data_IF_035412263751
#
_entry.id   IF_035412263751
#
_cell.length_a   1.000
_cell.length_b   1.000
_cell.length_c   1.000
_cell.angle_alpha   90.00
_cell.angle_beta   90.00
_cell.angle_gamma   90.00
#
_symmetry.space_group_name_H-M   'P 1'
#
loop_
_entity.id
_entity.type
_entity.pdbx_description
1 polymer ?
#
# COMPACT_ATOMS: atom_id res chain seq x y z
N UNK A 1 -13.40 -56.29 20.82
CA UNK A 1 -12.20 -55.52 20.26
C UNK A 1 -12.47 -54.15 20.19
N UNK A 2 -12.07 -53.16 21.82
CA UNK A 2 -12.41 -51.83 21.23
C UNK A 2 -11.43 -51.17 20.48
N UNK A 3 -11.25 -50.31 19.59
CA UNK A 3 -10.66 -49.81 18.45
C UNK A 3 -9.79 -48.13 19.75
N UNK A 4 -8.96 -48.55 20.69
CA UNK A 4 -8.33 -47.65 21.08
C UNK A 4 -8.10 -46.60 19.93
N UNK A 5 -8.72 -45.23 19.93
CA UNK A 5 -8.59 -43.63 20.07
C UNK A 5 -7.36 -43.40 20.25
N UNK A 6 -5.83 -43.67 19.94
CA UNK A 6 -4.63 -42.84 20.59
C UNK A 6 -5.39 -41.35 20.41
N UNK A 7 -5.38 -40.51 21.27
CA UNK A 7 -5.72 -39.12 20.75
C UNK A 7 -3.71 -38.95 20.80
N UNK A 8 -3.66 -37.86 19.53
CA UNK A 8 -2.29 -37.37 19.39
C UNK A 8 -2.36 -35.99 20.02
N UNK A 9 -1.62 -36.02 20.76
CA UNK A 9 -1.13 -34.99 21.39
C UNK A 9 -0.89 -34.17 20.77
N UNK A 10 -1.58 -33.05 20.96
CA UNK A 10 -1.47 -31.48 19.41
C UNK A 10 -0.21 -31.19 19.54
N UNK A 11 -0.01 -30.85 18.28
CA UNK A 11 1.26 -30.56 17.49
C UNK A 11 1.64 -29.27 18.27
N UNK A 12 2.82 -28.63 18.45
CA UNK A 12 3.59 -27.16 18.96
C UNK A 12 2.74 -25.92 17.75
N UNK A 13 2.75 -26.84 16.67
CA UNK A 13 2.48 -25.74 15.90
C UNK A 13 0.72 -25.29 16.09
N UNK A 14 -0.11 -26.52 16.67
CA UNK A 14 -1.52 -26.07 16.70
C UNK A 14 -1.59 -25.62 18.30
N UNK A 15 -0.67 -25.59 19.26
CA UNK A 15 -0.70 -25.28 20.47
C UNK A 15 -0.16 -23.50 20.63
N UNK A 16 0.55 -23.74 19.76
CA UNK A 16 0.68 -22.16 19.44
C UNK A 16 -0.13 -21.02 18.90
N UNK A 17 -1.12 -22.14 17.65
CA UNK A 17 -1.79 -21.31 16.79
C UNK A 17 -3.22 -21.24 18.11
N UNK A 18 -3.62 -22.11 18.63
CA UNK A 18 -4.72 -22.25 20.04
C UNK A 18 -4.29 -20.81 20.41
N UNK A 19 -3.06 -20.43 21.57
CA UNK A 19 -2.83 -19.94 21.97
C UNK A 19 -2.77 -18.34 21.51
N UNK A 20 -2.08 -18.37 20.05
CA UNK A 20 -2.78 -16.72 19.30
C UNK A 20 -3.78 -16.57 19.06
N UNK A 21 -4.53 -17.11 18.83
CA UNK A 21 -5.92 -17.18 18.68
C UNK A 21 -6.75 -16.91 20.16
N UNK A 22 -6.73 -17.32 21.11
CA UNK A 22 -7.15 -17.05 22.17
C UNK A 22 -6.33 -15.73 22.88
N UNK A 23 -5.39 -15.38 22.75
CA UNK A 23 -4.66 -14.39 22.99
C UNK A 23 -5.61 -13.08 22.08
N UNK A 24 -5.14 -13.17 20.83
CA UNK A 24 -6.36 -12.06 20.07
C UNK A 24 -8.14 -11.74 20.21
N UNK A 25 -8.33 -13.24 20.51
CA UNK A 25 -9.90 -13.00 20.93
C UNK A 25 -10.22 -12.42 22.09
N UNK A 26 -9.05 -12.68 23.10
CA UNK A 26 -9.25 -11.95 24.68
C UNK A 26 -8.93 -10.43 24.60
N UNK A 27 -7.13 -10.14 23.79
CA UNK A 27 -7.22 -8.30 23.88
C UNK A 27 -7.96 -7.79 22.81
N UNK A 28 -8.07 -8.14 21.94
CA UNK A 28 -8.44 -7.55 20.37
C UNK A 28 -10.03 -7.49 19.97
N UNK A 29 -10.58 -8.96 20.65
CA UNK A 29 -11.78 -9.42 20.22
C UNK A 29 -12.02 -9.93 18.83
N UNK A 30 -10.78 -10.25 17.81
CA UNK A 30 -10.36 -10.53 16.87
C UNK A 30 -10.13 -11.41 16.07
N UNK A 31 -10.27 -12.35 15.22
CA UNK A 31 -9.37 -13.74 14.96
C UNK A 31 -8.22 -12.80 13.81
N UNK A 32 -7.16 -13.20 14.29
CA UNK A 32 -6.26 -13.00 13.08
C UNK A 32 -5.68 -13.58 12.15
N UNK A 33 -5.14 -13.53 11.29
CA UNK A 33 -4.72 -14.41 9.95
C UNK A 33 -3.15 -15.32 11.00
N UNK A 34 -3.58 -16.02 11.40
CA UNK A 34 -2.35 -16.83 11.83
C UNK A 34 -1.19 -17.73 11.11
N UNK A 35 -0.15 -17.90 11.12
CA UNK A 35 0.43 -18.51 10.16
C UNK A 35 1.80 -18.94 11.05
N UNK A 36 2.75 -19.69 10.46
CA UNK A 36 4.14 -20.13 10.72
C UNK A 36 4.97 -18.85 10.21
N UNK A 37 5.96 -18.16 10.46
CA UNK A 37 6.89 -17.40 9.93
C UNK A 37 8.39 -17.23 10.24
N UNK A 38 9.40 -17.14 9.50
CA UNK A 38 10.21 -17.18 9.15
C UNK A 38 11.20 -15.59 8.83
N UNK A 39 11.91 -15.29 10.23
CA UNK A 39 12.53 -14.23 9.89
C UNK A 39 14.40 -14.13 9.74
N UNK A 40 14.89 -13.33 8.74
CA UNK A 40 16.25 -13.90 8.53
C UNK A 40 16.55 -13.55 10.10
N UNK A 41 17.69 -14.21 10.26
CA UNK A 41 18.56 -14.51 11.72
C UNK A 41 17.82 -15.09 12.73
N UNK A 42 16.90 -15.89 13.05
CA UNK A 42 15.93 -16.22 13.90
C UNK A 42 15.29 -17.52 13.82
N UNK A 43 14.77 -18.38 14.68
CA UNK A 43 14.70 -19.61 15.03
C UNK A 43 13.18 -19.45 14.18
N UNK A 44 12.32 -20.37 13.70
CA UNK A 44 11.15 -20.27 13.00
C UNK A 44 9.99 -19.88 13.80
N UNK A 45 9.29 -18.90 13.62
CA UNK A 45 8.34 -18.47 15.08
C UNK A 45 6.51 -18.64 14.36
N UNK A 46 6.24 -17.97 14.89
CA UNK A 46 4.63 -17.86 14.36
C UNK A 46 4.34 -16.32 13.85
N UNK A 47 3.07 -15.92 13.29
CA UNK A 47 2.69 -14.70 13.21
C UNK A 47 1.08 -14.42 13.29
N UNK A 48 1.00 -13.55 13.98
CA UNK A 48 -0.61 -12.83 14.19
C UNK A 48 -0.49 -11.63 12.62
N UNK A 49 -1.45 -11.86 11.74
CA UNK A 49 -1.50 -10.49 10.87
C UNK A 49 -3.05 -9.95 11.01
N UNK A 50 -3.03 -9.00 11.71
CA UNK A 50 -4.38 -7.98 11.50
C UNK A 50 -4.30 -7.09 10.37
N UNK A 51 -5.12 -5.74 10.23
CA UNK A 51 -5.22 -5.02 9.53
C UNK A 51 -4.42 -3.47 9.97
N UNK A 52 -4.27 -3.30 11.26
CA UNK A 52 -3.08 -2.89 11.99
C UNK A 52 -2.31 -2.97 12.32
N UNK A 53 -1.45 -4.44 12.15
CA UNK A 53 -0.03 -5.13 12.63
C UNK A 53 0.17 -6.53 12.18
N UNK A 54 1.72 -6.30 12.27
CA UNK A 54 2.16 -8.12 12.18
C UNK A 54 2.51 -8.09 13.12
N UNK A 55 2.62 -9.24 14.59
CA UNK A 55 2.69 -9.53 15.81
C UNK A 55 3.52 -10.84 15.66
N UNK A 56 4.93 -11.03 15.56
CA UNK A 56 5.58 -12.27 15.69
C UNK A 56 5.93 -12.76 17.10
N UNK A 57 5.69 -14.09 17.23
CA UNK A 57 5.78 -15.21 18.71
C UNK A 57 6.67 -16.44 18.51
N UNK A 58 7.46 -16.18 19.61
CA UNK A 58 8.04 -17.64 19.26
C UNK A 58 6.76 -19.02 20.58
N UNK A 59 7.46 -19.84 20.13
CA UNK A 59 6.16 -20.91 21.35
C UNK A 59 7.72 -21.01 22.43
N UNK A 60 6.87 -21.45 23.41
CA UNK A 60 7.48 -21.49 24.67
C UNK A 60 7.23 -23.18 25.52
N UNK A 61 7.94 -24.34 25.54
CA UNK A 61 7.56 -25.69 25.61
C UNK A 61 7.82 -25.87 27.12
N UNK A 62 8.30 -24.86 28.09
CA UNK A 62 8.50 -24.92 29.51
C UNK A 62 7.12 -24.15 30.00
N UNK A 63 7.11 -23.02 29.08
CA UNK A 63 5.75 -22.22 30.11
C UNK A 63 4.38 -22.96 29.35
N UNK A 64 4.55 -23.90 27.60
CA UNK A 64 3.43 -24.31 27.38
C UNK A 64 2.22 -23.10 26.73
N UNK A 65 3.13 -22.07 26.56
CA UNK A 65 2.23 -20.74 25.89
C UNK A 65 3.08 -19.83 24.56
N UNK A 66 3.25 -18.60 24.65
CA UNK A 66 3.45 -18.35 23.46
C UNK A 66 4.26 -16.43 23.95
N UNK A 67 5.74 -16.36 23.69
CA UNK A 67 6.15 -15.44 23.79
C UNK A 67 6.27 -14.30 22.35
N UNK A 68 5.60 -13.03 23.31
CA UNK A 68 5.91 -12.02 21.73
C UNK A 68 7.46 -11.49 21.60
N UNK A 69 8.01 -11.95 20.19
CA UNK A 69 9.31 -11.49 19.94
C UNK A 69 9.37 -9.94 19.36
N UNK A 70 8.51 -9.67 18.32
CA UNK A 70 8.70 -7.83 18.26
C UNK A 70 6.57 -7.62 17.39
N UNK A 71 6.49 -6.45 17.28
CA UNK A 71 5.39 -6.14 16.54
C UNK A 71 5.64 -4.82 15.49
N UNK A 72 5.12 -5.41 14.34
CA UNK A 72 5.83 -4.46 13.19
C UNK A 72 3.98 -3.87 12.88
N UNK A 73 3.55 -2.31 13.19
CA UNK A 73 2.72 -1.61 12.71
C UNK A 73 2.72 -1.09 11.46
N UNK A 74 1.51 -1.65 10.51
CA UNK A 74 1.16 -1.55 9.04
C UNK A 74 0.99 -0.20 8.59
N UNK A 75 0.48 0.58 9.18
CA UNK A 75 0.72 2.31 9.60
C UNK A 75 2.36 2.70 9.19
N UNK A 76 3.64 2.12 9.44
CA UNK A 76 4.67 2.87 9.37
C UNK A 76 5.03 2.37 7.87
N UNK A 77 4.75 1.91 7.03
CA UNK A 77 5.16 1.26 5.98
C UNK A 77 4.37 1.66 4.53
N UNK A 78 5.12 2.22 3.32
CA UNK A 78 4.45 2.99 2.51
C UNK A 78 4.12 1.90 1.56
N UNK A 79 5.10 1.07 1.59
CA UNK A 79 4.76 -0.20 0.34
C UNK A 79 5.56 -1.57 0.72
N UNK A 80 5.41 -2.17 -0.09
CA UNK A 80 5.77 -3.77 0.09
C UNK A 80 5.70 -4.39 -1.52
N UNK A 81 6.76 -5.17 -1.21
CA UNK A 81 7.38 -5.96 -2.87
C UNK A 81 6.60 -7.09 -2.05
N UNK A 82 5.66 -7.85 -3.26
CA UNK A 82 5.18 -9.16 -2.57
C UNK A 82 5.51 -9.91 -3.76
N UNK A 83 6.31 -11.26 -3.65
CA UNK A 83 6.83 -12.07 -4.77
C UNK A 83 6.41 -13.84 -3.99
N UNK A 84 5.74 -14.03 -4.67
CA UNK A 84 4.60 -15.38 -4.08
C UNK A 84 5.62 -16.52 -5.15
N UNK A 85 5.81 -17.58 -4.25
CA UNK A 85 6.76 -18.48 -4.64
C UNK A 85 5.87 -19.72 -4.92
N UNK A 86 6.25 -21.00 -4.94
CA UNK A 86 4.96 -22.24 -4.85
C UNK A 86 4.59 -22.98 -3.38
N UNK A 87 5.99 -22.25 -2.45
CA UNK A 87 5.54 -22.80 -0.91
C UNK A 87 5.45 -22.03 0.02
N UNK A 88 5.57 -20.61 -0.51
CA UNK A 88 6.02 -19.34 0.22
C UNK A 88 5.53 -17.80 -0.33
N UNK A 89 5.13 -17.37 0.44
CA UNK A 89 5.77 -15.67 0.49
C UNK A 89 6.17 -15.32 0.78
N UNK A 90 6.74 -13.71 -0.19
CA UNK A 90 8.24 -12.90 0.77
C UNK A 90 7.31 -11.36 0.21
N UNK A 91 7.25 -11.16 1.69
CA UNK A 91 7.01 -9.72 1.41
C UNK A 91 7.93 -8.63 2.04
N UNK A 92 8.30 -7.94 1.47
CA UNK A 92 9.68 -7.00 1.73
C UNK A 92 8.85 -5.34 2.11
N UNK A 93 8.27 -4.92 3.34
CA UNK A 93 7.86 -3.59 3.74
C UNK A 93 8.61 -3.00 3.83
N UNK A 94 8.53 -1.32 2.72
CA UNK A 94 9.73 -0.58 3.35
C UNK A 94 9.04 0.78 3.80
N UNK A 95 9.46 1.17 4.88
CA UNK A 95 9.14 2.74 5.86
C UNK A 95 9.40 3.60 5.19
N UNK A 96 9.84 4.95 5.80
CA UNK A 96 10.62 6.01 5.88
C UNK A 96 11.92 5.87 6.37
N UNK A 97 11.71 4.84 7.45
CA UNK A 97 13.07 4.60 8.65
C UNK A 97 13.39 3.29 8.92
N UNK A 98 12.52 2.18 8.13
CA UNK A 98 12.81 0.22 8.78
C UNK A 98 12.31 0.09 7.40
N UNK A 99 12.42 -1.42 7.26
CA UNK A 99 12.38 -2.42 6.02
C UNK A 99 12.04 -3.66 6.97
N UNK A 100 10.70 -3.97 6.82
CA UNK A 100 10.16 -5.57 7.41
C UNK A 100 10.41 -6.52 6.25
N UNK A 101 11.58 -7.76 6.37
CA UNK A 101 10.98 -9.01 5.20
C UNK A 101 10.34 -9.89 6.08
N UNK A 102 9.19 -10.06 5.35
CA UNK A 102 8.10 -11.00 6.39
C UNK A 102 8.54 -12.06 5.60
N UNK A 103 8.49 -13.12 6.03
CA UNK A 103 8.27 -14.70 5.15
C UNK A 103 7.07 -15.90 5.46
N UNK A 104 6.17 -15.42 5.28
CA UNK A 104 5.17 -16.37 5.91
C UNK A 104 4.65 -17.96 5.48
N UNK A 105 4.74 -19.21 6.21
CA UNK A 105 4.21 -20.27 5.45
C UNK A 105 2.86 -20.49 5.29
N UNK A 106 2.41 -20.61 4.22
CA UNK A 106 1.19 -20.52 3.60
C UNK A 106 0.39 -19.42 3.92
N UNK A 107 -1.08 -18.98 3.51
CA UNK A 107 -1.53 -17.73 3.10
C UNK A 107 -1.41 -16.80 2.90
N UNK A 108 -0.26 -16.59 2.11
CA UNK A 108 0.70 -15.59 1.65
C UNK A 108 -0.59 -14.58 0.73
N UNK A 109 -1.61 -15.49 -0.11
CA UNK A 109 -2.38 -14.70 -0.87
C UNK A 109 -3.40 -13.76 0.04
N UNK A 110 -4.31 -14.51 0.95
CA UNK A 110 -5.11 -14.29 2.31
C UNK A 110 -4.34 -12.37 2.84
N UNK A 111 -3.14 -13.36 2.79
CA UNK A 111 -2.31 -11.94 3.97
C UNK A 111 -2.10 -10.63 2.67
N UNK A 112 -1.74 -10.91 1.29
CA UNK A 112 -1.76 -10.01 0.27
C UNK A 112 -3.43 -9.25 0.01
N UNK A 113 -4.31 -10.05 0.16
CA UNK A 113 -5.58 -9.78 -0.13
C UNK A 113 -6.11 -8.78 1.37
N UNK A 114 -5.54 -9.36 1.97
CA UNK A 114 -5.89 -8.27 3.52
C UNK A 114 -5.47 -7.15 3.55
N UNK A 115 -3.80 -6.82 3.47
CA UNK A 115 -3.45 -5.51 3.20
C UNK A 115 -4.04 -5.03 1.90
N UNK A 116 -4.01 -5.48 0.89
CA UNK A 116 -4.88 -4.62 -0.29
C UNK A 116 -6.07 -3.95 0.23
N UNK A 117 -7.28 -4.29 0.82
CA UNK A 117 -8.70 -4.74 1.18
C UNK A 117 -8.67 -3.40 2.32
N UNK A 118 -7.48 -3.33 3.75
CA UNK A 118 -7.32 -2.96 4.61
C UNK A 118 -6.59 -1.45 5.35
N UNK A 119 -5.20 -1.49 3.84
CA UNK A 119 -4.05 -0.49 4.11
C UNK A 119 -4.24 0.21 3.03
N UNK A 120 -3.41 1.51 3.23
CA UNK A 120 -2.92 2.23 1.89
C UNK A 120 -1.57 1.75 1.20
N UNK A 121 -1.05 0.56 1.82
CA UNK A 121 0.50 0.01 1.40
C UNK A 121 0.68 -0.30 -0.18
N UNK A 122 1.18 0.42 -0.82
CA UNK A 122 1.07 0.46 -2.12
C UNK A 122 2.10 -0.88 -2.56
N UNK A 123 1.19 -1.99 -2.81
CA UNK A 123 1.20 -3.76 -3.28
C UNK A 123 1.94 -3.69 -4.49
N UNK A 124 3.85 -3.67 -4.99
CA UNK A 124 4.41 -3.90 -5.87
C UNK A 124 4.54 -5.44 -6.21
N UNK A 125 4.02 -6.13 -7.34
CA UNK A 125 3.97 -7.79 -7.41
C UNK A 125 5.36 -8.10 -8.10
N UNK A 126 6.37 -8.50 -7.50
CA UNK A 126 7.51 -8.85 -8.59
C UNK A 126 6.85 -9.79 -9.76
N UNK A 127 6.07 -9.61 -10.99
CA UNK A 127 5.59 -10.23 -12.00
C UNK A 127 7.11 -11.18 -12.59
N UNK A 128 7.35 -12.59 -12.27
CA UNK A 128 7.70 -13.83 -13.13
C UNK A 128 7.44 -14.61 -14.13
N UNK A 129 7.81 -14.98 -14.42
CA UNK A 129 7.50 -15.50 -15.95
C UNK A 129 7.43 -17.17 -15.06
N UNK A 130 6.34 -18.09 -15.23
CA UNK A 130 6.33 -18.84 -14.12
C UNK A 130 7.20 -20.20 -13.89
N UNK A 131 7.81 -20.61 -14.72
CA UNK A 131 9.33 -21.13 -14.59
C UNK A 131 10.27 -21.07 -13.92
N UNK A 132 9.87 -19.27 -13.42
CA UNK A 132 11.50 -18.84 -12.30
C UNK A 132 10.85 -19.02 -11.29
N UNK A 133 9.50 -19.66 -10.59
CA UNK A 133 8.95 -19.55 -9.52
C UNK A 133 9.18 -21.26 -9.02
N UNK A 134 9.74 -21.74 -9.75
CA UNK A 134 9.41 -23.40 -9.59
C UNK A 134 11.36 -23.48 -9.04
N UNK A 135 11.43 -24.68 -8.21
CA UNK A 135 12.90 -24.78 -7.70
C UNK A 135 13.80 -25.58 -8.70
N UNK A 136 15.35 -24.92 -8.67
CA UNK A 136 16.33 -25.05 -9.54
C UNK A 136 16.15 -23.91 -10.72
N UNK A 137 14.90 -23.84 -11.42
CA UNK A 137 14.79 -22.81 -12.44
C UNK A 137 15.10 -21.11 -12.37
N UNK A 138 14.97 -21.40 -11.01
CA UNK A 138 15.27 -19.92 -10.25
C UNK A 138 16.40 -19.48 -10.30
N UNK A 139 17.69 -20.24 -10.71
CA UNK A 139 19.08 -19.41 -10.68
C UNK A 139 19.10 -19.46 -12.48
N UNK A 140 18.60 -19.59 -13.31
CA UNK A 140 18.93 -19.39 -14.72
C UNK A 140 20.51 -20.54 -15.22
N UNK A 141 20.95 -21.12 -14.71
CA UNK A 141 21.70 -21.95 -14.95
C UNK A 141 21.66 -22.93 -15.32
N UNK A 142 21.77 -23.47 -16.61
CA UNK A 142 21.75 -24.41 -17.67
C UNK A 142 21.39 -26.12 -16.78
N UNK A 143 22.45 -26.25 -16.49
CA UNK A 143 22.62 -27.36 -15.67
C UNK A 143 21.46 -27.78 -14.24
N UNK A 144 21.27 -26.14 -13.28
CA UNK A 144 20.18 -26.75 -12.61
C UNK A 144 19.06 -26.99 -12.96
N UNK A 145 18.72 -26.15 -13.83
CA UNK A 145 17.37 -26.41 -15.01
C UNK A 145 17.43 -27.94 -15.42
N UNK A 146 18.41 -28.47 -15.86
CA UNK A 146 18.23 -30.02 -16.31
C UNK A 146 18.06 -31.25 -15.03
N UNK A 147 18.37 -30.61 -14.12
CA UNK A 147 18.66 -31.61 -12.71
C UNK A 147 17.11 -31.42 -12.36
N UNK A 148 16.22 -29.74 -12.27
CA UNK A 148 15.29 -29.78 -11.87
C UNK A 148 14.33 -30.18 -13.22
N UNK A 149 14.44 -30.53 -13.94
CA UNK A 149 14.00 -31.19 -15.17
C UNK A 149 13.81 -32.41 -15.26
N UNK A 150 14.64 -33.19 -14.75
CA UNK A 150 14.52 -34.75 -14.41
C UNK A 150 14.04 -35.07 -12.92
N UNK A 151 14.19 -34.08 -12.49
CA UNK A 151 13.09 -34.61 -10.79
C UNK A 151 11.92 -34.63 -10.68
N UNK A 152 10.94 -33.26 -11.40
CA UNK A 152 9.80 -32.90 -12.24
C UNK A 152 9.19 -33.64 -13.08
N UNK A 153 10.15 -34.71 -14.13
CA UNK A 153 9.57 -35.96 -14.74
C UNK A 153 9.97 -36.71 -13.94
N UNK A 154 10.30 -37.66 -13.20
CA UNK A 154 10.27 -38.69 -12.57
C UNK A 154 8.91 -37.99 -11.61
N UNK A 155 9.29 -37.25 -10.66
CA UNK A 155 7.44 -36.54 -9.86
C UNK A 155 6.23 -36.79 -11.46
N UNK A 156 6.33 -36.30 -11.95
CA UNK A 156 5.31 -36.68 -13.23
C UNK A 156 4.71 -38.06 -13.65
N UNK A 157 5.82 -39.10 -13.89
CA UNK A 157 5.95 -40.12 -13.98
C UNK A 157 5.41 -41.14 -12.81
N UNK A 158 5.65 -40.69 -11.79
CA UNK A 158 5.32 -41.57 -10.40
C UNK A 158 3.92 -40.87 -10.17
N UNK A 159 2.83 -39.67 -10.05
CA UNK A 159 2.05 -39.58 -10.86
C UNK A 159 1.25 -40.25 -11.94
N UNK A 160 1.90 -40.11 -13.04
CA UNK A 160 1.38 -40.60 -14.19
C UNK A 160 0.66 -42.56 -13.66
N UNK A 161 1.81 -42.69 -13.30
CA UNK A 161 2.00 -44.41 -12.93
C UNK A 161 1.17 -44.73 -11.77
N UNK A 162 0.81 -43.92 -11.08
CA UNK A 162 -0.91 -44.00 -9.85
C UNK A 162 -2.20 -43.69 -10.65
N UNK A 163 -2.14 -42.62 -11.66
CA UNK A 163 -3.44 -42.32 -12.15
C UNK A 163 -3.82 -42.87 -13.72
N UNK A 164 -2.78 -43.92 -14.16
CA UNK A 164 -3.33 -44.65 -15.43
C UNK A 164 -3.36 -45.87 -14.65
N UNK A 165 -3.21 -45.97 -13.23
CA UNK A 165 -3.89 -47.69 -12.51
C UNK A 165 -5.14 -47.70 -11.89
N UNK A 166 -5.64 -46.41 -12.96
CA UNK A 166 -7.45 -47.02 -12.53
C UNK A 166 -8.05 -46.88 -14.25
N UNK A 167 -8.83 -47.77 -14.82
CA UNK A 167 -9.53 -47.84 -16.45
C UNK A 167 -10.75 -47.15 -15.44
N UNK A 168 -11.55 -46.41 -17.03
CA UNK A 168 -12.96 -45.93 -17.20
C UNK A 168 -14.17 -45.44 -16.26
N UNK A 169 -14.00 -44.47 -16.78
CA UNK A 169 -15.76 -44.08 -17.41
C UNK A 169 -16.80 -43.75 -15.64
N UNK A 170 -17.46 -42.49 -15.95
CA UNK A 170 -18.10 -41.93 -17.21
C UNK A 170 -18.55 -40.45 -16.87
N UNK A 171 -19.18 -40.19 -18.47
CA UNK A 171 -19.03 -38.66 -18.43
C UNK A 171 -20.81 -38.42 -18.46
N UNK A 172 -21.55 -37.16 -17.37
CA UNK A 172 -22.92 -36.62 -17.74
C UNK A 172 -23.17 -35.53 -17.90
N UNK A 173 -23.71 -34.96 -17.95
CA UNK A 173 -24.11 -33.11 -18.82
C UNK A 173 -25.29 -32.89 -18.58
N UNK A 174 -26.03 -32.06 -18.05
CA UNK A 174 -27.24 -31.68 -17.89
C UNK A 174 -27.68 -29.95 -17.36
N UNK A 175 -28.48 -28.97 -18.23
CA UNK A 175 -28.87 -27.97 -18.41
C UNK A 175 -29.82 -27.71 -18.77
N UNK A 176 -31.42 -27.13 -18.36
CA UNK A 176 -31.65 -26.10 -17.98
C UNK A 176 -33.23 -26.09 -18.05
N UNK A 177 -34.16 -25.94 -17.40
CA UNK A 177 -35.46 -25.44 -17.12
C UNK A 177 -35.57 -24.47 -16.16
N UNK A 178 -36.26 -23.09 -16.16
CA UNK A 178 -36.68 -22.55 -17.00
C UNK A 178 -38.57 -22.65 -16.41
N UNK A 179 -39.24 -21.49 -15.72
CA UNK A 179 -40.44 -20.85 -15.94
C UNK A 179 -40.73 -19.99 -15.16
N UNK A 180 -40.60 -18.63 -15.70
CA UNK A 180 -41.80 -17.26 -16.02
C UNK A 180 -43.00 -17.31 -15.02
N UNK A 181 -43.85 -16.40 -14.46
CA UNK A 181 -43.57 -14.95 -14.37
C UNK A 181 -43.78 -14.18 -13.42
N UNK A 182 -43.98 -12.70 -13.07
CA UNK A 182 -44.19 -12.07 -13.48
C UNK A 182 -44.53 -10.76 -12.79
N UNK A 183 -44.73 -9.41 -13.12
CA UNK A 183 -44.91 -8.47 -12.54
C UNK A 183 -46.15 -7.01 -12.50
N UNK A 184 -46.85 -6.43 -12.17
CA UNK A 184 -47.38 -5.09 -12.26
C UNK A 184 -46.78 -4.65 -10.72
N UNK A 185 -46.37 -3.00 -10.52
CA UNK A 185 -45.98 -2.05 -11.14
C UNK A 185 -46.65 -1.05 -10.97
N UNK A 186 -46.25 -0.38 -9.86
CA UNK A 186 -46.93 1.52 -9.86
C UNK A 186 -48.38 1.78 -9.22
N UNK A 187 -48.42 2.65 -8.07
CA UNK A 187 -48.58 4.09 -8.51
C UNK A 187 -48.26 4.89 -7.42
N UNK A 188 -48.26 6.29 -7.63
CA UNK A 188 -47.72 7.62 -6.77
C UNK A 188 -48.45 8.37 -6.50
N UNK A 189 -48.47 9.21 -5.03
CA UNK A 189 -48.17 10.92 -4.88
C UNK A 189 -48.23 11.21 -3.39
N UNK A 190 -48.55 12.44 -3.64
CA UNK A 190 -47.29 13.61 -3.34
C UNK A 190 -48.63 14.69 -2.18
N UNK A 191 -48.23 15.55 -1.45
CA UNK A 191 -47.26 15.76 -1.20
C UNK A 191 -47.14 16.90 0.18
N UNK A 192 -46.18 17.43 1.07
CA UNK A 192 -46.60 18.31 2.12
C UNK A 192 -47.71 18.86 3.07
N UNK A 193 -47.46 19.90 3.98
CA UNK A 193 -46.35 20.37 4.56
C UNK A 193 -46.20 20.10 6.33
N UNK A 194 -44.77 20.47 6.86
CA UNK A 194 -44.51 21.15 8.01
C UNK A 194 -43.15 20.33 8.85
N UNK A 195 -42.26 21.29 9.27
CA UNK A 195 -41.94 22.39 9.50
C UNK A 195 -40.31 22.58 9.55
N UNK A 196 -40.22 23.59 8.67
CA UNK A 196 -38.43 24.00 9.15
C UNK A 196 -37.71 24.59 10.15
N UNK A 197 -36.46 24.08 10.08
CA UNK A 197 -35.30 24.12 11.02
C UNK A 197 -33.95 23.88 10.77
N UNK A 198 -33.13 25.04 10.85
CA UNK A 198 -32.48 24.49 10.43
C UNK A 198 -31.11 23.95 11.18
N UNK A 199 -30.32 22.88 10.33
CA UNK A 199 -29.11 21.96 10.30
C UNK A 199 -27.89 22.96 10.39
N UNK A 200 -27.29 23.65 11.33
CA UNK A 200 -26.38 24.35 11.07
C UNK A 200 -25.41 24.00 12.09
N UNK A 201 -25.33 23.22 13.64
CA UNK A 201 -24.68 22.77 14.38
C UNK A 201 -23.83 21.85 13.91
N UNK A 202 -24.58 21.24 14.09
CA UNK A 202 -24.36 19.23 14.45
C UNK A 202 -23.10 18.87 13.28
N UNK A 203 -22.72 19.74 12.23
CA UNK A 203 -21.83 19.51 10.95
C UNK A 203 -20.39 19.86 11.43
N UNK A 204 -20.74 21.64 12.22
CA UNK A 204 -19.80 22.16 12.34
C UNK A 204 -19.36 21.55 13.58
N UNK A 205 -19.84 21.36 14.96
CA UNK A 205 -19.30 20.62 16.19
C UNK A 205 -18.41 19.09 15.56
N UNK A 206 -18.65 18.39 14.73
CA UNK A 206 -18.21 17.23 14.34
C UNK A 206 -17.19 17.27 13.61
N UNK A 207 -17.06 18.87 12.74
CA UNK A 207 -15.92 18.69 11.79
C UNK A 207 -14.41 19.24 13.07
N UNK A 208 -15.45 20.22 13.85
CA UNK A 208 -14.16 21.05 14.88
C UNK A 208 -14.13 19.59 15.68
N UNK A 209 -14.54 18.81 16.76
CA UNK A 209 -14.34 17.50 16.88
C UNK A 209 -12.83 16.61 16.39
N UNK A 210 -13.58 16.20 15.15
CA UNK A 210 -12.61 15.76 14.18
C UNK A 210 -11.24 16.75 13.90
N UNK A 211 -11.25 17.63 13.95
CA UNK A 211 -9.91 18.65 13.77
C UNK A 211 -9.01 18.14 15.22
N UNK A 212 -10.10 18.55 16.25
CA UNK A 212 -9.28 18.56 17.58
C UNK A 212 -8.50 17.36 18.04
N UNK A 213 -9.30 16.61 18.02
CA UNK A 213 -8.85 14.98 18.47
C UNK A 213 -7.72 14.41 17.52
N UNK A 214 -7.72 14.99 15.97
CA UNK A 214 -7.35 14.78 14.96
C UNK A 214 -5.27 15.70 15.38
N UNK A 215 -5.59 16.76 15.34
CA UNK A 215 -4.94 17.65 15.88
C UNK A 215 -3.72 17.29 17.45
N UNK A 216 -4.62 16.85 18.71
CA UNK A 216 -4.27 16.09 19.61
C UNK A 216 -2.76 15.12 19.11
N UNK A 217 -3.53 14.00 18.22
CA UNK A 217 -2.87 13.42 17.75
C UNK A 217 -1.20 13.45 17.35
N UNK A 218 -1.70 14.45 15.95
CA UNK A 218 -0.70 14.99 15.41
C UNK A 218 0.55 15.68 16.33
N UNK A 219 0.30 16.44 17.55
CA UNK A 219 1.00 16.75 18.66
C UNK A 219 1.49 16.20 19.34
N UNK A 220 1.24 15.23 19.60
CA UNK A 220 1.61 14.33 20.22
C UNK A 220 2.78 13.08 19.51
N UNK A 221 2.38 13.01 18.36
CA UNK A 221 3.09 11.96 17.11
C UNK A 221 4.57 12.71 17.61
N UNK A 222 4.76 14.06 16.54
CA UNK A 222 5.86 14.85 17.01
C UNK A 222 6.53 16.02 17.70
N UNK A 223 5.68 15.82 19.15
CA UNK A 223 6.30 15.38 20.20
C UNK A 223 7.82 15.82 20.35
N UNK A 224 8.53 14.82 19.93
CA UNK A 224 10.43 14.15 20.19
C UNK A 224 11.04 15.10 19.24
N UNK A 225 10.34 15.94 18.37
CA UNK A 225 10.93 16.71 17.03
C UNK A 225 11.48 18.12 17.72
N UNK A 226 12.44 18.61 18.03
CA UNK A 226 12.25 19.80 18.37
C UNK A 226 12.14 21.11 17.32
N UNK A 227 11.37 21.90 17.69
CA UNK A 227 10.65 22.51 16.43
C UNK A 227 9.25 22.66 15.63
N UNK A 228 9.13 21.18 15.60
CA UNK A 228 8.06 20.40 14.41
C UNK A 228 6.55 20.46 15.55
N UNK A 229 5.84 21.47 15.13
CA UNK A 229 5.09 21.10 15.71
C UNK A 229 3.72 21.75 14.20
N UNK A 230 3.08 20.53 14.09
CA UNK A 230 1.92 20.29 12.56
C UNK A 230 1.02 21.33 13.02
N UNK A 231 0.08 21.62 12.25
CA UNK A 231 -0.99 22.73 12.42
C UNK A 231 -2.02 22.03 11.53
N UNK A 232 -2.91 21.34 11.88
CA UNK A 232 -4.46 20.98 11.26
C UNK A 232 -5.72 22.22 11.03
N UNK A 233 -6.23 22.11 9.76
CA UNK A 233 -7.25 23.02 9.63
C UNK A 233 -8.54 22.20 8.67
N UNK A 234 -9.54 22.30 8.83
CA UNK A 234 -10.44 21.91 8.11
C UNK A 234 -11.34 22.89 6.97
N UNK A 235 -11.60 23.01 6.13
CA UNK A 235 -12.87 24.08 5.38
C UNK A 235 -14.30 23.84 6.05
N UNK A 236 -14.99 24.91 6.23
CA UNK A 236 -16.27 24.98 6.45
C UNK A 236 -17.37 23.90 6.23
N UNK A 237 -16.94 23.68 4.52
CA UNK A 237 -17.73 22.45 3.92
C UNK A 237 -17.43 21.18 4.50
N UNK A 238 -16.25 20.88 4.79
CA UNK A 238 -15.47 19.56 5.77
C UNK A 238 -15.06 18.73 4.83
N UNK A 239 -14.96 19.08 3.02
CA UNK A 239 -14.22 19.01 1.73
C UNK A 239 -12.29 18.73 1.59
N UNK A 240 -11.79 20.28 2.62
CA UNK A 240 -10.42 20.40 2.31
C UNK A 240 -9.65 20.28 3.78
N UNK A 241 -9.36 18.98 4.00
CA UNK A 241 -8.36 19.06 4.76
C UNK A 241 -6.57 19.40 4.75
N UNK A 242 -6.34 20.38 5.46
CA UNK A 242 -4.98 21.02 5.33
C UNK A 242 -4.18 20.82 6.38
N UNK A 243 -2.94 20.62 6.26
CA UNK A 243 -1.82 20.08 7.55
C UNK A 243 -0.70 20.54 7.04
N UNK A 244 -0.88 21.87 7.81
CA UNK A 244 1.14 22.85 7.78
C UNK A 244 1.92 21.65 9.15
N UNK A 245 3.12 21.35 8.30
CA UNK A 245 4.08 21.80 8.84
C UNK A 245 5.37 22.21 8.62
N UNK A 246 6.49 22.60 9.47
CA UNK A 246 7.89 23.15 9.77
C UNK A 246 8.21 22.66 9.22
N UNK A 247 8.76 22.81 8.03
CA UNK A 247 9.56 21.53 7.12
C UNK A 247 11.64 21.87 7.28
N UNK A 248 11.49 23.45 7.68
CA UNK A 248 12.73 23.69 8.24
C UNK A 248 13.43 23.16 9.48
N UNK A 249 12.60 23.23 10.59
CA UNK A 249 12.51 22.57 11.93
C UNK A 249 12.73 20.76 11.66
N UNK A 250 11.84 20.29 10.57
CA UNK A 250 12.00 19.19 10.52
C UNK A 250 13.60 18.85 9.50
N UNK A 251 13.68 19.22 8.59
CA UNK A 251 15.00 18.62 7.94
C UNK A 251 16.45 19.37 8.82
N UNK A 252 16.19 20.03 9.94
CA UNK A 252 16.95 20.76 10.99
C UNK A 252 17.09 19.51 11.90
N UNK A 253 15.89 18.59 12.09
CA UNK A 253 15.87 17.11 12.93
C UNK A 253 16.80 15.98 12.11
N UNK A 254 16.40 15.71 11.30
CA UNK A 254 17.04 14.59 10.28
C UNK A 254 18.08 14.93 9.58
N UNK A 255 18.67 15.97 9.89
CA UNK A 255 20.13 16.72 9.06
C UNK A 255 19.99 16.70 7.70
N UNK A 256 19.23 17.02 6.80
CA UNK A 256 19.21 17.16 5.53
C UNK A 256 18.80 18.28 4.59
N UNK A 257 18.98 18.54 3.73
CA UNK A 257 18.50 19.65 3.03
C UNK A 257 16.98 19.80 3.09
N UNK A 258 16.51 21.06 2.86
CA UNK A 258 14.87 21.62 2.95
C UNK A 258 14.26 20.32 1.60
N UNK A 259 15.19 20.60 0.73
CA UNK A 259 14.41 19.71 -0.41
C UNK A 259 14.38 18.20 -0.44
N UNK A 260 15.02 17.91 -0.10
CA UNK A 260 14.87 16.34 0.32
C UNK A 260 13.74 16.05 1.28
N UNK A 261 13.49 16.58 2.60
CA UNK A 261 12.62 16.16 3.22
C UNK A 261 11.12 16.67 2.57
N UNK A 262 11.16 17.80 1.88
CA UNK A 262 10.07 18.31 1.09
C UNK A 262 9.61 16.57 0.12
N UNK A 263 10.79 16.18 -0.83
CA UNK A 263 10.88 15.07 -1.48
C UNK A 263 10.17 14.06 -0.80
N UNK A 264 10.25 13.86 0.55
CA UNK A 264 10.24 12.94 1.26
C UNK A 264 8.16 13.18 1.58
N UNK A 265 7.81 14.29 1.70
CA UNK A 265 6.72 14.12 2.33
C UNK A 265 5.67 13.87 0.73
N UNK A 266 6.20 14.34 -0.35
CA UNK A 266 5.72 13.72 -1.26
C UNK A 266 5.73 12.61 -1.89
N UNK A 267 6.42 12.03 -1.46
CA UNK A 267 6.59 10.31 -1.56
C UNK A 267 6.16 9.51 -0.61
N UNK A 268 5.65 10.25 0.78
CA UNK A 268 4.67 9.92 1.74
C UNK A 268 3.13 9.88 1.79
N UNK A 269 2.90 9.44 0.85
CA UNK A 269 1.59 9.88 0.53
C UNK A 269 0.14 8.89 1.30
N UNK A 270 0.86 7.52 1.39
CA UNK A 270 -0.18 6.97 2.39
C UNK A 270 -0.58 7.01 3.61
N UNK A 271 0.10 7.76 4.26
CA UNK A 271 -0.17 8.62 6.01
C UNK A 271 -1.06 9.16 5.79
N UNK A 272 -1.38 10.53 4.17
CA UNK A 272 -2.11 11.21 4.51
C UNK A 272 -3.79 11.23 3.87
N UNK A 273 -3.68 9.73 3.06
CA UNK A 273 -4.89 8.79 2.57
C UNK A 273 -5.83 8.75 3.67
N UNK A 274 -5.05 8.74 4.85
CA UNK A 274 -5.41 7.88 6.00
C UNK A 274 -7.01 9.30 6.51
N UNK A 275 -6.66 10.16 6.97
CA UNK A 275 -7.53 11.21 7.51
C UNK A 275 -8.62 11.76 6.27
N UNK A 276 -8.63 10.91 5.04
CA UNK A 276 -9.88 11.40 4.40
C UNK A 276 -11.22 9.94 4.95
N UNK A 277 -10.11 8.93 5.56
CA UNK A 277 -11.26 7.76 5.84
C UNK A 277 -11.76 8.11 6.89
N UNK A 278 -10.67 8.47 7.67
CA UNK A 278 -11.23 8.99 9.13
C UNK A 278 -12.65 9.92 8.47
N UNK A 279 -12.16 11.48 8.33
CA UNK A 279 -12.80 12.39 8.43
C UNK A 279 -14.26 12.02 7.61
N UNK A 280 -14.60 10.93 6.56
CA UNK A 280 -15.61 10.42 5.71
C UNK A 280 -16.17 9.73 6.55
N UNK A 281 -15.89 8.91 7.78
CA UNK A 281 -16.57 7.98 8.84
C UNK A 281 -16.86 9.23 10.00
N UNK A 282 -16.21 10.33 10.55
CA UNK A 282 -16.67 11.01 11.32
C UNK A 282 -17.39 12.03 11.48
N UNK A 283 -17.67 12.64 10.01
CA UNK A 283 -18.57 14.06 9.78
C UNK A 283 -19.09 13.63 8.38
N UNK A 284 -18.94 12.98 7.57
CA UNK A 284 -19.22 12.62 6.28
C UNK A 284 -20.70 13.51 5.84
N UNK A 285 -21.08 12.13 6.74
CA UNK A 285 -22.86 12.15 6.18
C UNK A 285 -23.41 13.92 6.62
N UNK A 286 -23.35 14.40 7.74
CA UNK A 286 -23.57 15.62 8.57
C UNK A 286 -22.96 16.69 7.59
N UNK A 287 -21.84 16.80 6.81
CA UNK A 287 -21.24 17.69 6.02
C UNK A 287 -21.88 17.18 4.50
N UNK A 288 -22.72 16.66 3.96
CA UNK A 288 -23.48 16.17 2.64
C UNK A 288 -22.26 15.79 1.21
N UNK A 289 -20.89 14.78 2.20
CA UNK A 289 -20.42 14.50 1.33
C UNK A 289 -20.54 13.08 0.67
N UNK A 290 -20.45 12.19 -0.54
CA UNK A 290 -21.23 11.48 -1.16
C UNK A 290 -19.66 10.02 -0.68
N UNK A 291 -18.40 10.73 -1.08
CA UNK A 291 -17.65 9.58 -1.26
C UNK A 291 -16.80 10.31 -0.45
N UNK A 292 -15.37 9.57 0.27
CA UNK A 292 -13.90 9.78 1.03
C UNK A 292 -13.13 10.75 -0.26
N UNK A 293 -13.65 10.33 -1.37
CA UNK A 293 -13.02 11.07 -2.68
C UNK A 293 -13.26 12.69 -2.79
N UNK A 294 -14.06 12.97 -2.40
CA UNK A 294 -14.32 14.18 -2.58
C UNK A 294 -14.17 15.13 -1.14
N UNK A 295 -13.02 14.50 -0.45
CA UNK A 295 -12.33 15.04 0.59
C UNK A 295 -10.74 15.34 -0.21
N UNK A 296 -10.52 16.48 -0.08
CA UNK A 296 -9.06 16.44 -0.33
C UNK A 296 -8.12 16.70 1.09
N UNK A 297 -7.22 16.43 0.57
CA UNK A 297 -5.83 16.83 1.60
C UNK A 297 -5.03 17.48 0.92
N UNK A 298 -4.34 18.59 1.89
CA UNK A 298 -3.15 19.55 1.43
C UNK A 298 -2.17 19.47 2.41
N UNK A 299 -0.91 19.65 2.07
CA UNK A 299 -0.16 19.63 3.05
C UNK A 299 0.77 20.96 2.80
N UNK A 300 1.01 21.71 3.60
CA UNK A 300 1.95 23.27 3.48
C UNK A 300 2.71 23.26 4.19
N UNK A 301 3.82 23.96 3.92
CA UNK A 301 5.03 24.16 5.00
C UNK A 301 4.31 25.66 5.61
N UNK A 302 4.44 25.68 6.57
CA UNK A 302 4.02 26.85 7.44
C UNK A 302 5.21 27.98 7.85
N UNK A 303 6.57 27.77 7.31
CA UNK A 303 7.52 28.67 6.90
C UNK A 303 7.64 29.36 5.74
N UNK A 304 7.07 29.38 5.06
CA UNK A 304 6.86 29.70 3.55
C UNK A 304 5.40 30.20 3.12
N UNK A 305 4.72 29.14 3.43
CA UNK A 305 2.95 28.74 3.03
C UNK A 305 2.63 27.79 1.72
N UNK A 306 4.38 27.16 1.50
CA UNK A 306 3.89 26.72 0.04
C UNK A 306 3.19 25.60 -0.05
N UNK A 307 2.41 25.34 -0.89
CA UNK A 307 1.77 23.95 -1.13
C UNK A 307 2.49 22.89 -1.39
N UNK A 308 2.82 21.53 -0.58
CA UNK A 308 3.62 20.54 -0.66
C UNK A 308 3.27 19.12 -1.51
N UNK A 309 2.13 19.21 -1.36
CA UNK A 309 1.15 18.35 -1.69
C UNK A 309 -0.14 18.51 -1.86
N UNK A 310 -1.10 18.53 -2.83
CA UNK A 310 -2.47 18.75 -3.16
C UNK A 310 -3.00 17.54 -4.34
N UNK A 311 -4.12 17.22 -4.65
CA UNK A 311 -5.47 16.81 -5.46
C UNK A 311 -4.75 15.50 -5.39
N UNK A 312 -4.49 14.56 -4.45
CA UNK A 312 -5.09 12.98 -4.40
C UNK A 312 -7.03 12.83 -4.81
N UNK A 313 -7.09 12.38 -5.61
CA UNK A 313 -8.43 12.74 -5.60
C UNK A 313 -9.05 12.07 -6.73
N UNK A 314 -8.23 11.60 -8.12
CA UNK A 314 -8.66 11.50 -9.21
C UNK A 314 -8.85 9.76 -9.60
N UNK A 315 -9.13 9.74 -10.69
CA UNK A 315 -9.49 8.11 -10.86
C UNK A 315 -8.38 7.76 -11.98
N UNK A 316 -8.42 6.05 -11.93
CA UNK A 316 -6.83 5.94 -13.18
C UNK A 316 -8.28 5.15 -14.15
N UNK A 317 -8.06 6.28 -15.09
CA UNK A 317 -8.56 5.24 -16.56
C UNK A 317 -7.80 6.63 -17.45
N UNK A 318 -7.01 5.48 -18.66
CA UNK A 318 -5.95 6.15 -19.80
C UNK A 318 -6.43 7.26 -20.51
N UNK A 319 -5.29 8.10 -20.49
CA UNK A 319 -6.22 9.35 -21.75
C UNK A 319 -6.29 9.37 -22.84
N UNK A 320 -7.17 9.13 -23.85
CA UNK A 320 -7.22 9.12 -25.37
C UNK A 320 -7.31 10.61 -25.67
N UNK A 321 -6.46 10.66 -26.61
CA UNK A 321 -6.53 12.14 -27.21
C UNK A 321 -7.25 12.63 -28.34
N UNK A 322 -7.72 13.47 -28.36
CA UNK A 322 -8.52 14.43 -29.36
C UNK A 322 -7.16 15.27 -29.70
N UNK A 323 -7.15 15.80 -30.96
CA UNK A 323 -6.15 16.01 -31.38
C UNK A 323 -6.75 17.87 -32.14
N UNK A 324 -5.52 18.04 -32.21
CA UNK A 324 -5.95 19.89 -32.13
C UNK A 324 -7.01 20.98 -31.97
N UNK A 325 -6.70 22.50 -31.31
CA UNK A 325 -5.51 23.53 -32.07
C UNK A 325 -5.35 24.66 -30.82
N UNK A 326 -4.52 25.20 -31.31
CA UNK A 326 -4.54 26.25 -30.23
C UNK A 326 -5.01 27.55 -29.93
N UNK A 327 -4.62 28.44 -28.92
CA UNK A 327 -3.82 29.00 -28.21
C UNK A 327 -3.65 30.19 -27.41
N UNK A 328 -2.81 30.25 -26.81
CA UNK A 328 -2.08 31.52 -26.31
C UNK A 328 -2.03 31.17 -24.05
N UNK A 329 -1.12 31.29 -23.61
CA UNK A 329 -0.59 32.07 -22.40
C UNK A 329 -1.29 31.58 -20.99
N UNK A 330 -0.44 30.90 -20.04
CA UNK A 330 0.99 31.03 -19.95
C UNK A 330 1.19 30.81 -18.72
N UNK A 331 2.44 30.79 -18.40
CA UNK A 331 3.47 30.10 -17.28
C UNK A 331 3.46 28.47 -16.62
N UNK A 332 4.80 28.57 -16.15
CA UNK A 332 5.37 27.14 -15.70
C UNK A 332 4.45 26.14 -15.63
N UNK A 333 5.47 24.72 -16.10
CA UNK A 333 4.66 23.35 -16.09
C UNK A 333 6.14 22.79 -16.57
N UNK A 334 6.86 21.73 -15.38
CA UNK A 334 8.34 20.98 -15.75
C UNK A 334 7.64 19.95 -15.91
N UNK A 335 6.95 19.19 -16.69
CA UNK A 335 6.69 17.86 -16.59
C UNK A 335 8.08 17.23 -17.48
N UNK A 336 8.47 16.13 -17.04
CA UNK A 336 9.72 15.15 -17.49
C UNK A 336 9.28 14.69 -18.65
N UNK A 337 10.07 15.92 -19.57
CA UNK A 337 10.23 15.57 -21.00
C UNK A 337 11.73 15.61 -21.31
N UNK A 338 12.16 14.55 -22.04
CA UNK A 338 13.42 14.34 -22.23
C UNK A 338 13.99 15.39 -23.67
N UNK A 339 13.85 17.10 -23.58
CA UNK A 339 14.54 17.63 -23.43
C UNK A 339 15.91 17.15 -24.10
N UNK A 340 16.40 17.78 -25.79
CA UNK A 340 17.24 16.86 -26.35
C UNK A 340 17.51 18.01 -27.20
N UNK A 341 18.89 18.73 -27.38
CA UNK A 341 19.43 19.87 -28.09
C UNK A 341 20.13 19.01 -29.31
N UNK A 342 20.27 19.57 -30.74
CA UNK A 342 20.81 18.88 -31.36
C UNK A 342 22.17 19.88 -31.16
N UNK A 343 22.22 20.92 -31.02
CA UNK A 343 23.45 21.78 -31.38
C UNK A 343 23.92 22.89 -30.09
N UNK A 344 24.44 23.39 -29.39
CA UNK A 344 25.02 25.12 -28.73
C UNK A 344 24.24 25.99 -29.14
N UNK A 345 24.20 26.10 -30.72
CA UNK A 345 23.19 27.59 -31.15
C UNK A 345 21.48 27.45 -30.74
N UNK A 346 21.18 26.29 -30.99
CA UNK A 346 19.43 26.00 -30.22
C UNK A 346 19.45 26.54 -28.33
N UNK A 347 20.64 25.75 -27.86
CA UNK A 347 20.46 25.63 -26.40
C UNK A 347 20.89 27.40 -25.88
N UNK A 348 21.28 27.82 -26.61
CA UNK A 348 21.44 29.85 -26.73
C UNK A 348 20.09 30.26 -27.11
N UNK A 349 19.71 29.95 -27.66
CA UNK A 349 18.33 30.57 -28.16
C UNK A 349 17.16 29.89 -27.72
N UNK A 350 17.63 29.04 -26.85
CA UNK A 350 16.36 28.55 -26.09
C UNK A 350 16.72 29.12 -24.53
N UNK A 351 17.00 29.70 -24.22
CA UNK A 351 17.80 30.73 -22.82
C UNK A 351 18.40 29.71 -22.15
N UNK A 352 18.62 28.80 -21.80
CA UNK A 352 19.43 27.72 -21.26
C UNK A 352 20.98 27.42 -21.43
N UNK A 353 21.97 27.76 -21.86
CA UNK A 353 23.30 27.92 -21.75
C UNK A 353 23.90 29.12 -20.49
N UNK A 354 24.95 27.75 -20.01
CA UNK A 354 25.32 27.08 -19.98
C UNK A 354 24.22 25.47 -19.37
N UNK A 355 24.46 24.22 -19.61
CA UNK A 355 23.28 23.54 -19.35
C UNK A 355 24.43 22.29 -18.47
N UNK A 356 24.57 22.41 -17.23
CA UNK A 356 25.00 21.04 -16.15
C UNK A 356 24.82 19.88 -16.50
N UNK A 357 25.67 18.80 -15.87
CA UNK A 357 25.47 17.60 -15.98
C UNK A 357 24.63 17.22 -14.89
N UNK A 358 23.29 16.75 -15.21
CA UNK A 358 22.23 16.24 -14.92
C UNK A 358 20.99 17.23 -14.95
N UNK A 359 21.25 18.17 -15.67
CA UNK A 359 20.19 19.20 -16.22
C UNK A 359 19.51 18.83 -17.15
N UNK A 360 18.60 18.44 -17.88
CA UNK A 360 17.48 18.79 -18.76
C UNK A 360 17.74 19.07 -20.29
N UNK A 361 18.29 18.19 -20.80
CA UNK A 361 18.49 18.96 -22.21
C UNK A 361 20.54 18.68 -22.44
N UNK A 362 20.79 18.83 -20.90
CA UNK A 362 22.47 17.82 -21.23
C UNK A 362 22.71 16.33 -21.71
N UNK A 363 23.99 16.83 -22.81
CA UNK A 363 24.39 15.60 -23.38
C UNK A 363 26.02 15.44 -23.51
N UNK A 364 26.87 14.82 -23.64
CA UNK A 364 28.50 14.05 -24.02
C UNK A 364 28.68 14.71 -25.19
N UNK A 365 27.44 15.35 -26.41
CA UNK A 365 27.80 15.88 -27.46
C UNK A 365 27.44 17.65 -27.57
N UNK A 366 27.14 17.69 -26.45
CA UNK A 366 27.44 19.60 -26.46
C UNK A 366 28.10 19.92 -25.32
N UNK A 367 28.58 19.02 -24.23
CA UNK A 367 29.76 18.99 -23.40
C UNK A 367 31.04 18.51 -24.45
N UNK A 368 32.03 19.45 -24.98
CA UNK A 368 33.06 19.07 -26.04
C UNK A 368 34.65 18.54 -25.41
N UNK A 369 34.47 19.17 -23.88
CA UNK A 369 35.59 19.37 -23.51
C UNK A 369 35.58 18.37 -22.16
N UNK A 370 34.60 17.57 -21.89
CA UNK A 370 33.80 16.71 -20.95
C UNK A 370 34.34 17.34 -19.65
N UNK A 371 34.12 18.40 -19.28
CA UNK A 371 33.99 18.92 -17.51
C UNK A 371 32.43 18.90 -16.88
N UNK A 372 31.89 18.22 -17.47
CA UNK A 372 30.40 18.58 -17.45
C UNK A 372 29.50 19.73 -17.77
N UNK A 373 29.82 20.94 -18.34
CA UNK A 373 29.33 21.97 -18.20
C UNK A 373 29.44 22.15 -19.61
N UNK A 374 28.34 21.62 -20.60
CA UNK A 374 27.36 21.58 -21.93
C UNK A 374 27.53 23.28 -22.42
N UNK A 375 27.90 23.74 -23.36
CA UNK A 375 27.45 24.90 -24.12
C UNK A 375 28.26 26.38 -23.38
N UNK A 376 29.36 26.36 -22.42
CA UNK A 376 29.37 27.50 -21.84
C UNK A 376 30.60 28.34 -22.76
N UNK A 377 31.16 27.69 -23.44
CA UNK A 377 31.66 28.71 -24.74
C UNK A 377 31.36 29.55 -26.40
#
# INVERSE_FOLDING_TARGET
MGKNKKEQKPSERELATQAIAKKYQEEFGITPIIVSANLPKMQPGYAAVTKEHIQIFKYDKTANGIVSISTYELSNYVSVNVDHYAVKAVFEFKGVNDTFTFIPVGKGKDIEQLIRTNTNIEIHKTERKWYQKILGFRSGNKAKMIIASLLYLVVVVSIFNTVTGKKEENKQEVKPAVTTNTAPVKEEKQVEPKSVEQPVDKKQEKINKFKDDTQKQLTETYKKIDGVNPKMDISEDGKLITIAFDLDAYAKYDKVDKSLSVSTFQAAIGPYERYKGEAFRAYGKDANIASKTDIAVKVVDSSNGEVIIENIGVSKEPLRMPKNTQQNEGTDQNLDTTVTYANCTEVRKAGKAPIKQGEPGYSKKLDKDGDGIACDK
#
